data_IF_045243461784
#
_entry.id   IF_045243461784
#
_cell.length_a   1.000
_cell.length_b   1.000
_cell.length_c   1.000
_cell.angle_alpha   90.00
_cell.angle_beta   90.00
_cell.angle_gamma   90.00
#
_symmetry.space_group_name_H-M   'P 1'
#
loop_
_entity.id
_entity.type
_entity.pdbx_description
1 polymer ?
#
# COMPACT_ATOMS: atom_id res chain seq x y z
N UNK A 1 9.36 -7.96 1.24
CA UNK A 1 8.60 -6.89 1.39
C UNK A 1 7.41 -6.92 -0.04
N UNK A 2 6.10 -6.65 -0.03
CA UNK A 2 5.30 -6.74 -0.61
C UNK A 2 5.17 -5.22 -0.79
N UNK A 3 5.34 -5.38 -1.95
CA UNK A 3 5.44 -3.61 -2.66
C UNK A 3 4.67 -3.09 -4.09
N UNK A 4 3.44 -2.10 -3.07
CA UNK A 4 2.03 -2.03 -4.16
C UNK A 4 0.97 -0.59 -4.13
N UNK A 5 0.60 -0.30 -5.03
CA UNK A 5 -0.15 0.88 -5.36
C UNK A 5 -1.86 0.45 -4.45
N UNK A 6 -2.24 -0.97 -4.36
CA UNK A 6 -3.27 -1.11 -4.40
C UNK A 6 -3.40 -1.63 -2.87
N UNK A 7 -4.26 -0.52 -2.04
CA UNK A 7 -4.75 -1.27 -0.62
C UNK A 7 -5.39 -2.61 -0.57
N UNK A 8 -6.16 -2.76 -1.19
CA UNK A 8 -7.02 -4.00 -1.49
C UNK A 8 -6.27 -5.15 -1.90
N UNK A 9 -5.38 -5.60 -2.87
CA UNK A 9 -4.85 -5.75 -3.62
C UNK A 9 -3.56 -6.38 -2.91
N UNK A 10 -2.65 -5.47 -2.99
CA UNK A 10 -0.92 -5.42 -2.71
C UNK A 10 -1.08 -5.55 -1.10
N UNK A 11 -2.05 -4.96 -0.35
CA UNK A 11 -1.08 -4.17 1.09
C UNK A 11 -1.65 -5.46 2.54
N UNK A 12 -3.43 -5.93 1.60
CA UNK A 12 -3.69 -6.63 2.67
C UNK A 12 -3.72 -8.37 2.00
N UNK A 13 -3.35 -8.18 0.46
CA UNK A 13 -2.87 -9.49 -0.03
C UNK A 13 -1.66 -9.83 1.17
N UNK A 14 -0.43 -8.93 0.62
CA UNK A 14 0.73 -9.07 1.65
C UNK A 14 0.36 -9.20 2.83
N UNK A 15 -0.33 -8.63 3.63
CA UNK A 15 -0.58 -9.18 5.06
C UNK A 15 -1.29 -10.34 5.01
N UNK A 16 -2.43 -10.88 4.42
CA UNK A 16 -3.06 -11.96 4.70
C UNK A 16 -1.71 -13.32 4.10
N UNK A 17 -0.56 -13.08 3.25
CA UNK A 17 0.44 -13.71 3.25
C UNK A 17 1.76 -13.37 4.34
N UNK A 18 1.48 -12.79 4.81
CA UNK A 18 2.45 -12.82 6.08
C UNK A 18 3.68 -12.08 6.35
N UNK A 19 3.84 -11.04 5.11
CA UNK A 19 4.83 -10.24 4.43
C UNK A 19 4.77 -8.90 4.57
N UNK A 20 6.19 -8.51 4.98
CA UNK A 20 5.97 -6.88 5.07
C UNK A 20 5.44 -6.25 4.01
N UNK A 21 4.41 -5.16 4.10
CA UNK A 21 3.91 -4.33 2.83
C UNK A 21 4.57 -3.02 3.17
N UNK A 22 4.44 -1.96 1.36
CA UNK A 22 4.85 -1.02 1.47
C UNK A 22 3.98 -0.04 0.31
N UNK A 23 3.06 0.67 1.03
CA UNK A 23 1.83 1.21 0.07
C UNK A 23 3.23 1.99 -0.81
N UNK A 24 3.11 2.40 -2.49
CA UNK A 24 3.55 3.37 -2.65
C UNK A 24 2.67 4.39 -3.79
N UNK A 25 2.27 5.67 -3.06
CA UNK A 25 1.51 6.79 -4.02
C UNK A 25 1.40 7.17 -5.31
N UNK A 26 2.41 6.77 -5.84
CA UNK A 26 2.82 7.30 -7.12
C UNK A 26 1.62 6.04 -8.56
N UNK A 27 0.91 5.34 -7.88
CA UNK A 27 -0.26 4.40 -8.89
C UNK A 27 -1.02 5.12 -8.19
N UNK A 28 -2.23 3.95 -8.62
CA UNK A 28 -3.54 4.22 -8.63
C UNK A 28 -3.90 5.28 -7.25
N UNK A 29 -3.79 5.51 -6.53
CA UNK A 29 -3.49 6.50 -5.38
C UNK A 29 -2.98 7.90 -5.31
N UNK A 30 -2.42 7.85 -6.53
CA UNK A 30 -1.60 9.15 -6.56
C UNK A 30 -2.50 10.95 -6.76
N UNK A 31 -3.64 10.59 -6.54
CA UNK A 31 -4.74 11.65 -6.38
C UNK A 31 -5.71 11.75 -5.49
N UNK A 32 -5.74 10.54 -4.69
CA UNK A 32 -6.71 10.07 -3.86
C UNK A 32 -7.05 10.92 -2.56
N UNK A 33 -5.56 11.73 -2.25
CA UNK A 33 -5.42 12.14 -1.08
C UNK A 33 -4.60 10.74 0.39
N UNK A 34 -5.24 11.43 1.34
CA UNK A 34 -4.69 10.57 2.47
C UNK A 34 -5.36 9.15 2.29
N UNK A 35 -4.88 7.63 2.02
CA UNK A 35 -4.74 6.22 2.21
C UNK A 35 -5.66 5.89 3.56
N UNK A 36 -5.33 6.71 4.70
CA UNK A 36 -6.40 6.25 5.84
C UNK A 36 -7.61 5.60 5.81
N UNK A 37 -8.36 6.13 4.92
CA UNK A 37 -9.97 5.50 4.89
C UNK A 37 -10.05 4.45 4.36
N UNK A 38 -8.67 3.80 3.11
CA UNK A 38 -8.70 2.93 2.72
C UNK A 38 -8.11 1.88 3.37
N UNK A 39 -7.56 2.27 4.11
CA UNK A 39 -6.54 1.34 4.70
C UNK A 39 -7.86 0.77 6.26
N UNK A 40 -8.50 1.31 6.67
CA UNK A 40 -9.28 1.39 7.61
C UNK A 40 -10.80 0.66 6.88
N UNK A 41 -11.02 0.49 5.88
CA UNK A 41 -12.01 0.03 4.96
C UNK A 41 -11.86 -1.03 4.76
N UNK A 42 -9.93 -1.53 4.35
CA UNK A 42 -9.89 -2.85 3.54
C UNK A 42 -9.36 -3.56 5.12
N UNK A 43 -9.32 -3.07 6.32
CA UNK A 43 -8.35 -3.53 7.80
C UNK A 43 -7.05 -4.04 7.05
N UNK A 44 -6.34 -3.60 6.28
CA UNK A 44 -5.06 -3.39 5.91
C UNK A 44 -4.23 -2.27 6.53
N UNK A 45 -2.82 -2.92 6.69
CA UNK A 45 -1.90 -2.24 7.20
C UNK A 45 -0.46 -2.49 6.40
N UNK A 46 0.10 -1.21 5.76
CA UNK A 46 1.32 -0.53 5.27
C UNK A 46 2.17 -0.60 6.49
N UNK A 47 3.09 -1.22 6.34
CA UNK A 47 4.46 -1.30 7.35
C UNK A 47 5.53 0.00 6.61
N UNK A 48 5.29 0.45 5.66
CA UNK A 48 5.74 1.71 4.93
C UNK A 48 4.84 1.73 3.59
N UNK A 49 5.18 3.53 3.92
CA UNK A 49 4.15 4.90 3.16
C UNK A 49 5.46 5.15 2.20
N UNK A 50 5.35 5.36 1.02
CA UNK A 50 6.66 5.58 0.26
C UNK A 50 5.88 6.68 -1.29
N UNK A 51 6.01 7.79 -1.24
CA UNK A 51 5.98 8.55 -2.77
C UNK A 51 6.16 8.01 -4.00
N UNK A 52 7.16 7.15 -4.20
CA UNK A 52 7.14 6.01 -5.36
C UNK A 52 8.26 4.92 -4.71
N UNK A 53 8.36 3.96 -5.48
CA UNK A 53 9.59 3.37 -5.45
C UNK A 53 10.70 3.14 -6.81
N UNK A 54 11.59 3.33 -6.64
CA UNK A 54 12.39 3.77 -7.38
C UNK A 54 13.52 2.84 -7.39
N UNK A 55 14.03 1.89 -8.58
CA UNK A 55 14.94 0.81 -8.74
C UNK A 55 16.25 1.46 -9.66
N UNK A 56 17.74 1.53 -9.62
CA UNK A 56 18.31 1.87 -10.41
C UNK A 56 19.34 0.91 -10.39
#
# INVERSE_FOLDING_TARGET
>A
VCVGDSVEHDIAGGQAAGVATALVLSGILVDSGDPAGLLDEFNAHADYMLDAFRWR
#
